data_IF_933473213804
#
_entry.id   IF_933473213804
#
_cell.length_a   1.000
_cell.length_b   1.000
_cell.length_c   1.000
_cell.angle_alpha   90.00
_cell.angle_beta   90.00
_cell.angle_gamma   90.00
#
_symmetry.space_group_name_H-M   'P 1'
#
loop_
_entity.id
_entity.type
_entity.pdbx_description
1 polymer ?
#
# COMPACT_ATOMS: atom_id res chain seq x y z
N UNK A 1 22.54 4.24 -4.06
CA UNK A 1 22.69 3.21 -2.22
C UNK A 1 21.53 4.08 -1.67
N UNK A 2 20.75 3.24 -0.59
CA UNK A 2 20.31 4.01 0.29
C UNK A 2 21.01 4.73 1.08
N UNK A 3 20.87 5.82 2.22
CA UNK A 3 21.23 6.22 2.63
C UNK A 3 20.59 6.46 4.08
N UNK A 4 21.14 6.21 5.50
CA UNK A 4 20.53 6.50 6.73
C UNK A 4 19.47 7.51 6.66
N UNK A 5 18.35 7.33 7.28
CA UNK A 5 17.45 7.88 7.50
C UNK A 5 16.67 9.01 6.13
N UNK A 6 16.55 7.90 5.11
CA UNK A 6 15.77 7.85 3.52
C UNK A 6 16.45 9.23 3.39
N UNK A 7 17.43 9.63 2.73
CA UNK A 7 18.23 10.67 2.33
C UNK A 7 17.79 10.93 1.42
N UNK A 8 16.96 9.80 0.10
CA UNK A 8 16.47 9.90 -0.80
C UNK A 8 15.31 10.15 -1.08
N UNK A 9 14.39 10.54 -0.54
CA UNK A 9 13.21 11.22 -0.12
C UNK A 9 13.22 12.31 -0.92
N UNK A 10 14.35 13.32 -1.14
CA UNK A 10 14.15 14.36 -1.77
C UNK A 10 14.51 14.36 -2.95
N UNK A 11 15.49 13.17 -3.32
CA UNK A 11 15.90 12.87 -4.92
C UNK A 11 14.72 13.00 -6.15
N UNK A 12 15.42 13.48 -7.16
CA UNK A 12 14.10 12.93 -8.00
C UNK A 12 14.07 11.41 -8.38
N UNK A 13 12.91 11.35 -8.61
CA UNK A 13 12.23 10.27 -8.69
C UNK A 13 12.73 9.61 -10.38
N UNK A 14 13.73 8.17 -9.97
CA UNK A 14 14.33 7.98 -11.25
C UNK A 14 13.07 7.79 -12.09
N UNK A 15 12.38 6.97 -12.12
CA UNK A 15 11.25 6.43 -12.23
C UNK A 15 9.71 7.01 -11.98
N UNK A 16 8.61 8.00 -13.03
CA UNK A 16 7.67 8.39 -12.03
C UNK A 16 6.57 7.24 -11.16
N UNK A 17 6.09 7.77 -10.22
CA UNK A 17 5.19 6.90 -9.42
C UNK A 17 3.94 6.82 -9.89
N UNK A 18 2.80 5.84 -9.37
CA UNK A 18 1.38 6.11 -10.05
C UNK A 18 1.19 7.71 -9.57
N UNK A 19 1.33 8.36 -8.60
CA UNK A 19 0.58 9.75 -8.77
C UNK A 19 1.22 10.27 -9.56
N UNK A 20 2.07 10.78 -9.78
CA UNK A 20 2.87 11.96 -10.70
C UNK A 20 2.26 11.05 -12.15
N UNK A 21 1.92 9.76 -12.86
CA UNK A 21 1.46 9.45 -14.15
C UNK A 21 0.12 10.14 -14.13
N UNK A 22 -0.46 9.65 -12.99
CA UNK A 22 -2.35 10.53 -12.96
C UNK A 22 -2.26 11.75 -13.18
N UNK A 23 -1.12 12.40 -12.38
CA UNK A 23 -1.14 13.87 -12.56
C UNK A 23 -0.86 14.29 -14.43
N UNK A 24 -0.44 13.91 -15.05
CA UNK A 24 0.48 13.44 -16.28
C UNK A 24 -1.32 13.90 -17.01
N UNK A 25 -1.47 12.16 -16.23
CA UNK A 25 -3.15 12.03 -17.36
C UNK A 25 -3.76 13.70 -16.87
N UNK A 26 -4.07 13.80 -15.39
CA UNK A 26 -4.93 15.27 -15.68
C UNK A 26 -4.45 16.35 -16.30
N UNK A 27 -3.21 16.69 -16.63
CA UNK A 27 -2.50 17.78 -17.13
C UNK A 27 -3.43 17.70 -19.04
N UNK A 28 -3.62 16.35 -19.49
CA UNK A 28 -3.94 16.37 -20.78
C UNK A 28 -5.18 16.55 -20.67
N UNK A 29 -6.22 16.45 -19.39
CA UNK A 29 -7.69 16.88 -19.73
C UNK A 29 -7.74 18.17 -19.65
N UNK A 30 -9.58 18.46 -19.94
CA UNK A 30 -9.74 19.94 -20.25
C UNK A 30 -9.85 21.07 -18.88
N UNK A 31 -10.23 21.98 -18.66
CA UNK A 31 -10.18 22.87 -17.58
C UNK A 31 -11.81 22.32 -16.76
N UNK A 32 -12.68 22.28 -17.26
CA UNK A 32 -13.86 21.48 -17.15
C UNK A 32 -13.95 20.34 -16.37
N UNK A 33 -13.53 20.24 -14.75
CA UNK A 33 -13.54 18.79 -14.27
C UNK A 33 -14.68 18.12 -14.21
N UNK A 34 -15.86 18.34 -14.28
CA UNK A 34 -16.95 17.22 -14.46
C UNK A 34 -17.27 17.06 -15.41
N UNK A 35 -16.55 16.09 -16.09
CA UNK A 35 -17.04 15.09 -17.08
C UNK A 35 -18.04 14.38 -16.51
N UNK A 36 -19.09 13.73 -17.32
CA UNK A 36 -20.05 12.98 -17.38
C UNK A 36 -19.18 11.50 -17.83
N UNK A 37 -18.62 11.77 -18.77
CA UNK A 37 -17.61 10.60 -19.39
C UNK A 37 -16.32 10.30 -18.23
N UNK A 38 -16.21 9.28 -17.86
CA UNK A 38 -15.18 8.71 -16.48
C UNK A 38 -13.83 9.08 -17.14
N UNK A 39 -14.17 8.67 -18.37
CA UNK A 39 -12.08 8.71 -19.02
C UNK A 39 -11.98 10.32 -19.08
N UNK A 40 -13.00 11.13 -19.44
CA UNK A 40 -12.63 12.22 -19.01
C UNK A 40 -12.28 13.29 -17.57
N UNK A 41 -12.86 12.71 -16.49
CA UNK A 41 -13.03 12.85 -15.49
C UNK A 41 -11.31 12.81 -14.98
N UNK A 42 -10.40 13.64 -13.86
CA UNK A 42 -9.32 13.88 -13.45
C UNK A 42 -9.47 12.86 -11.94
N UNK A 43 -8.10 12.21 -11.93
CA UNK A 43 -7.77 11.65 -10.72
C UNK A 43 -7.40 12.37 -9.91
N UNK A 44 -8.10 11.94 -8.71
CA UNK A 44 -7.53 12.34 -6.99
C UNK A 44 -6.64 11.51 -6.40
N UNK A 45 -5.40 12.01 -6.09
CA UNK A 45 -4.27 10.57 -5.91
C UNK A 45 -4.17 11.11 -4.24
N UNK A 46 -4.55 10.16 -2.98
CA UNK A 46 -4.34 9.85 -1.29
C UNK A 46 -4.28 9.43 -0.65
N UNK A 47 -3.12 9.58 -0.05
CA UNK A 47 -2.00 8.67 0.92
C UNK A 47 -2.81 9.00 2.22
N UNK A 48 -3.26 7.58 2.85
CA UNK A 48 -4.01 7.63 4.54
C UNK A 48 -3.25 6.52 4.81
N UNK A 49 -2.61 7.14 6.62
CA UNK A 49 -2.06 6.20 7.71
C UNK A 49 -2.76 6.19 8.57
N UNK A 50 -2.36 5.62 9.86
CA UNK A 50 -3.31 5.98 11.22
C UNK A 50 -1.76 6.41 12.12
N UNK A 51 -0.92 6.53 11.61
CA UNK A 51 0.76 7.11 11.98
C UNK A 51 1.11 7.62 11.73
N UNK A 52 2.67 8.46 12.55
CA UNK A 52 2.96 9.46 11.67
C UNK A 52 3.60 9.27 10.81
N UNK A 53 4.12 10.08 9.65
CA UNK A 53 4.39 9.86 8.48
C UNK A 53 6.30 11.02 8.85
N UNK A 54 6.23 11.45 10.21
CA UNK A 54 7.46 12.66 10.33
C UNK A 54 8.63 11.23 10.29
N UNK A 55 8.33 10.25 10.32
CA UNK A 55 9.26 9.31 10.73
C UNK A 55 10.16 8.88 9.53
N UNK A 56 11.27 8.77 9.34
CA UNK A 56 12.22 8.53 8.29
C UNK A 56 12.27 9.65 7.15
N UNK A 57 11.35 10.65 7.48
CA UNK A 57 11.51 11.59 6.36
C UNK A 57 10.08 11.06 5.45
N UNK A 58 8.88 10.20 5.76
CA UNK A 58 7.94 9.98 5.36
C UNK A 58 6.84 10.93 4.47
N UNK A 59 6.61 11.99 5.31
CA UNK A 59 6.41 13.08 4.97
C UNK A 59 6.61 13.96 3.82
N UNK A 60 8.02 14.46 3.81
CA UNK A 60 9.08 14.74 2.48
C UNK A 60 8.27 14.14 1.38
N UNK A 61 8.66 12.51 1.28
CA UNK A 61 8.67 11.57 -0.01
C UNK A 61 7.37 11.40 0.13
N UNK A 62 6.02 11.34 0.39
CA UNK A 62 4.61 11.59 0.55
C UNK A 62 4.27 12.72 -0.37
N UNK A 63 4.54 14.14 -0.08
CA UNK A 63 5.20 15.09 -0.83
C UNK A 63 5.46 15.44 -2.18
N UNK A 64 6.75 14.86 -2.46
CA UNK A 64 7.52 14.56 -3.33
C UNK A 64 6.84 13.57 -4.68
N UNK A 65 6.08 12.26 -4.13
CA UNK A 65 5.37 11.59 -4.97
C UNK A 65 4.04 12.01 -5.47
N UNK A 66 3.55 13.48 -5.13
CA UNK A 66 2.70 14.27 -5.38
C UNK A 66 1.25 13.60 -4.89
N UNK A 67 1.29 13.21 -4.03
CA UNK A 67 -0.57 13.05 -3.52
C UNK A 67 -0.95 14.62 -2.62
N UNK A 68 -2.56 14.63 -3.64
CA UNK A 68 -2.87 15.55 -3.33
C UNK A 68 -3.89 15.84 -1.64
N UNK A 69 -4.14 14.42 -1.26
CA UNK A 69 -4.71 14.39 -0.22
C UNK A 69 -4.15 13.19 1.00
N UNK A 70 -3.61 13.59 2.21
CA UNK A 70 -3.10 13.22 3.18
C UNK A 70 -3.51 13.20 4.25
N UNK A 71 -3.82 11.89 5.13
CA UNK A 71 -4.42 11.59 6.12
C UNK A 71 -3.25 10.73 6.80
N UNK A 72 -2.50 11.41 8.00
CA UNK A 72 -1.39 10.67 9.12
C UNK A 72 -1.91 11.45 10.42
N UNK A 73 -1.41 10.87 11.41
CA UNK A 73 -1.08 11.06 13.24
C UNK A 73 -1.77 12.47 12.77
N UNK A 74 -0.85 13.60 12.57
CA UNK A 74 -1.38 14.94 12.89
C UNK A 74 -2.83 15.28 12.50
N UNK A 75 -3.15 14.92 11.41
CA UNK A 75 -4.24 14.71 10.66
C UNK A 75 -5.86 14.78 12.01
N UNK A 76 -5.35 13.54 12.32
CA UNK A 76 -6.53 12.45 13.14
C UNK A 76 -6.43 13.26 14.96
N UNK A 77 -5.09 13.93 14.79
CA UNK A 77 -4.98 14.74 16.38
C UNK A 77 -6.22 15.95 16.36
N UNK A 78 -5.64 16.72 14.91
CA UNK A 78 -6.01 17.77 15.12
C UNK A 78 -7.89 18.13 14.81
N UNK A 79 -8.11 16.47 14.16
CA UNK A 79 -9.76 16.48 13.61
C UNK A 79 -10.58 16.15 15.22
N UNK A 80 -9.45 15.20 16.14
CA UNK A 80 -10.40 14.41 17.17
C UNK A 80 -10.70 15.48 18.24
N UNK A 81 -10.45 16.48 18.45
CA UNK A 81 -10.91 17.78 19.48
C UNK A 81 -10.06 16.84 21.05
N UNK A 82 -10.44 17.58 21.92
CA UNK A 82 -10.11 17.63 23.27
C UNK A 82 -10.50 16.43 24.38
N UNK A 83 -11.40 15.44 23.70
CA UNK A 83 -11.71 14.48 24.14
C UNK A 83 -12.21 13.42 23.28
N UNK A 84 -10.86 13.25 22.59
CA UNK A 84 -10.90 11.58 21.61
C UNK A 84 -10.04 10.63 22.49
N UNK A 85 -11.22 9.74 22.12
CA UNK A 85 -10.77 8.11 22.82
C UNK A 85 -10.20 7.19 21.53
N UNK A 86 -9.20 7.94 21.36
CA UNK A 86 -8.04 7.61 20.09
C UNK A 86 -7.03 6.83 21.06
N UNK A 87 -6.98 5.71 20.78
CA UNK A 87 -5.79 4.78 21.41
C UNK A 87 -4.78 4.44 20.86
N UNK A 88 -3.38 4.73 21.23
CA UNK A 88 -2.29 4.41 20.51
C UNK A 88 -2.14 3.17 21.14
N UNK A 89 -1.78 2.15 19.61
CA UNK A 89 -1.50 0.99 20.04
C UNK A 89 0.03 0.90 19.50
N UNK A 90 0.73 1.63 19.53
CA UNK A 90 1.92 1.48 19.16
C UNK A 90 2.89 2.63 18.90
N UNK A 91 4.55 2.32 19.37
CA UNK A 91 4.78 4.43 19.13
C UNK A 91 4.42 4.86 17.55
N UNK A 92 3.98 4.50 16.93
CA UNK A 92 4.13 5.55 15.41
C UNK A 92 2.03 6.08 15.89
N UNK A 93 1.30 5.41 16.73
CA UNK A 93 0.06 5.88 16.14
C UNK A 93 -1.16 5.22 16.88
N UNK A 94 -1.91 5.66 15.80
CA UNK A 94 -3.54 4.62 16.19
C UNK A 94 -3.82 3.36 15.22
N UNK A 95 -4.95 2.62 15.74
CA UNK A 95 -5.11 1.18 15.01
C UNK A 95 -5.72 2.01 13.24
N UNK A 96 -6.00 1.42 12.29
CA UNK A 96 -6.74 1.74 11.01
C UNK A 96 -7.54 1.98 11.18
N UNK A 97 -8.20 1.67 12.33
CA UNK A 97 -10.62 1.94 12.17
C UNK A 97 -10.10 3.31 12.53
N UNK A 98 -9.55 3.68 12.66
CA UNK A 98 -9.58 5.61 13.02
C UNK A 98 -9.66 6.05 12.12
N UNK A 99 -8.86 5.63 10.76
CA UNK A 99 -9.55 6.33 9.19
C UNK A 99 -10.72 5.78 8.65
N UNK A 100 -11.70 5.19 9.05
CA UNK A 100 -12.98 4.91 8.53
C UNK A 100 -14.11 6.26 8.21
N UNK A 101 -14.02 7.03 8.66
CA UNK A 101 -13.98 8.57 8.85
C UNK A 101 -13.84 9.29 7.34
N UNK A 102 -12.47 9.11 7.26
CA UNK A 102 -11.86 9.54 6.37
C UNK A 102 -11.34 9.27 5.13
N UNK A 103 -11.78 8.15 4.88
CA UNK A 103 -11.81 6.89 3.59
C UNK A 103 -13.01 7.38 3.21
N UNK A 104 -14.04 7.20 3.97
CA UNK A 104 -15.85 7.41 3.39
C UNK A 104 -15.88 9.12 3.00
N UNK A 105 -15.21 9.91 3.74
CA UNK A 105 -15.31 11.24 3.25
C UNK A 105 -14.67 11.55 2.03
N UNK A 106 -13.34 10.87 1.45
CA UNK A 106 -12.75 10.58 0.44
C UNK A 106 -13.50 10.32 -0.64
N UNK A 107 -14.41 9.15 -0.44
CA UNK A 107 -14.94 8.74 -1.24
C UNK A 107 -16.19 9.48 -1.48
N UNK A 108 -16.73 9.78 -0.68
CA UNK A 108 -17.91 11.02 -1.48
C UNK A 108 -17.20 12.44 -1.19
N UNK A 109 -16.54 12.63 -1.29
CA UNK A 109 -15.65 13.78 -2.04
C UNK A 109 -15.32 13.59 -3.86
N UNK A 110 -14.83 12.75 -3.51
CA UNK A 110 -14.70 12.12 -4.93
C UNK A 110 -15.65 11.71 -5.86
N UNK A 111 -16.79 11.05 -5.59
CA UNK A 111 -18.12 10.96 -5.79
C UNK A 111 -18.94 12.39 -5.98
N UNK A 112 -18.61 13.84 -5.19
CA UNK A 112 -19.27 14.75 -5.78
C UNK A 112 -18.43 15.52 -6.58
N UNK A 113 -17.38 15.64 -6.58
CA UNK A 113 -16.69 16.19 -7.78
C UNK A 113 -16.52 15.37 -8.82
N UNK A 114 -17.17 14.41 -9.28
CA UNK A 114 -16.56 13.78 -10.56
C UNK A 114 -15.64 13.29 -11.05
N UNK A 115 -14.51 13.20 -10.05
CA UNK A 115 -13.42 12.38 -9.86
C UNK A 115 -13.38 10.89 -10.21
N UNK A 116 -11.90 10.77 -10.19
CA UNK A 116 -11.41 8.87 -10.40
C UNK A 116 -10.44 9.07 -9.36
N UNK A 117 -10.42 7.96 -8.40
CA UNK A 117 -9.22 8.01 -7.41
C UNK A 117 -7.95 7.08 -7.54
N UNK A 118 -7.21 7.04 -6.76
CA UNK A 118 -5.64 6.70 -6.86
C UNK A 118 -5.60 6.85 -5.12
N UNK A 119 -5.99 5.79 -4.42
CA UNK A 119 -5.72 5.65 -2.96
C UNK A 119 -4.61 4.68 -2.31
N UNK A 120 -3.73 5.07 -1.59
CA UNK A 120 -2.99 4.82 -1.17
C UNK A 120 -3.07 4.19 0.18
N UNK A 121 -2.73 3.33 0.61
CA UNK A 121 -2.98 3.23 2.12
C UNK A 121 -2.16 2.35 2.77
N UNK A 122 -1.30 3.06 3.55
CA UNK A 122 -0.27 2.11 4.16
C UNK A 122 -0.77 1.76 5.80
N UNK A 123 -0.60 0.32 6.64
CA UNK A 123 -0.75 0.10 7.24
C UNK A 123 0.12 -0.52 8.47
N UNK A 124 -0.30 -0.64 9.38
CA UNK A 124 0.86 -0.49 10.97
C UNK A 124 0.39 -0.96 12.12
N UNK A 125 -0.98 -1.55 12.22
CA UNK A 125 -1.06 -2.36 13.39
C UNK A 125 -0.02 -3.70 13.56
N UNK A 126 0.35 -4.33 12.84
CA UNK A 126 0.92 -5.49 12.43
C UNK A 126 2.78 -5.12 12.99
N UNK A 127 3.22 -3.57 13.35
CA UNK A 127 4.23 -3.15 13.64
C UNK A 127 4.30 -3.58 14.68
N UNK A 128 5.75 -4.03 15.18
CA UNK A 128 6.15 -4.56 16.83
C UNK A 128 6.02 -2.99 17.67
N UNK A 129 5.41 -3.70 18.91
CA UNK A 129 5.62 -4.66 19.52
C UNK A 129 3.88 -5.48 19.43
N UNK A 130 3.29 -5.32 18.43
CA UNK A 130 2.05 -5.98 17.89
C UNK A 130 0.81 -5.56 18.82
N UNK A 131 0.61 -4.03 19.06
CA UNK A 131 -0.18 -3.57 20.13
C UNK A 131 -1.75 -3.95 19.25
N UNK A 132 -2.93 -4.23 20.28
CA UNK A 132 -4.05 -4.22 19.56
C UNK A 132 -4.92 -2.76 20.85
N UNK A 133 -5.70 -2.44 20.07
CA UNK A 133 -6.88 -1.66 21.16
C UNK A 133 -7.09 -2.48 22.23
N UNK A 134 -7.50 -2.19 23.26
CA UNK A 134 -7.32 -3.01 25.08
C UNK A 134 -8.55 -3.61 24.78
N UNK A 135 -9.89 -3.51 24.25
CA UNK A 135 -11.06 -4.28 24.29
C UNK A 135 -10.73 -5.43 23.04
N UNK A 136 -9.69 -5.66 22.16
CA UNK A 136 -9.75 -6.85 21.56
C UNK A 136 -9.34 -8.11 21.91
N UNK A 137 -10.31 -8.73 21.42
CA UNK A 137 -9.99 -9.91 22.23
C UNK A 137 -8.60 -11.00 21.65
N UNK A 138 -8.13 -11.26 22.20
CA UNK A 138 -6.70 -12.03 21.96
C UNK A 138 -7.16 -13.78 21.78
N UNK A 139 -6.49 -14.29 20.87
CA UNK A 139 -6.31 -15.39 20.52
C UNK A 139 -5.02 -15.96 21.40
N UNK A 140 -4.75 -17.02 21.87
CA UNK A 140 -3.44 -18.03 21.30
C UNK A 140 -3.81 -19.41 20.09
N UNK A 141 -2.97 -18.95 19.17
CA UNK A 141 -2.93 -19.80 18.25
C UNK A 141 -1.81 -20.91 18.34
N UNK A 142 -1.26 -20.77 19.12
CA UNK A 142 0.16 -21.86 19.51
C UNK A 142 0.14 -21.43 20.87
N UNK A 143 0.95 -22.76 21.29
CA UNK A 143 1.03 -22.77 22.62
C UNK A 143 2.07 -22.13 23.26
N UNK A 144 1.96 -21.06 24.48
CA UNK A 144 3.08 -20.35 24.97
C UNK A 144 3.66 -20.72 26.69
N UNK A 145 2.85 -21.74 26.81
CA UNK A 145 3.22 -22.57 27.96
C UNK A 145 4.45 -23.03 28.65
N UNK A 146 5.20 -22.75 29.47
CA UNK A 146 6.48 -23.60 29.59
C UNK A 146 7.63 -23.29 28.84
N UNK A 147 8.37 -24.17 28.41
CA UNK A 147 9.51 -24.11 27.34
C UNK A 147 8.80 -23.68 26.06
N UNK A 148 7.69 -23.32 25.55
CA UNK A 148 6.87 -22.49 24.59
C UNK A 148 7.03 -21.22 24.85
N UNK A 149 7.18 -20.16 26.06
CA UNK A 149 6.77 -18.88 26.39
C UNK A 149 7.18 -18.10 25.07
N UNK A 150 8.17 -18.64 24.13
CA UNK A 150 8.71 -17.99 23.28
C UNK A 150 7.93 -17.33 21.86
N UNK A 151 6.89 -17.92 21.84
CA UNK A 151 6.10 -17.95 20.79
C UNK A 151 4.40 -16.58 21.33
N UNK A 152 4.94 -16.20 21.99
CA UNK A 152 4.00 -14.89 22.75
C UNK A 152 3.93 -13.52 21.81
N UNK A 153 4.94 -13.68 21.31
CA UNK A 153 5.21 -12.79 20.23
C UNK A 153 4.83 -12.77 18.76
N UNK A 154 4.83 -14.54 18.44
CA UNK A 154 3.99 -14.99 17.25
C UNK A 154 2.33 -14.82 17.77
N UNK A 155 2.32 -15.20 18.77
CA UNK A 155 0.52 -14.98 18.95
C UNK A 155 0.03 -13.56 18.57
N UNK A 156 1.20 -12.89 19.01
CA UNK A 156 0.46 -11.03 19.43
C UNK A 156 0.87 -10.86 17.76
N UNK A 157 1.46 -11.01 16.89
CA UNK A 157 1.83 -10.88 15.38
C UNK A 157 0.42 -11.43 14.91
N UNK A 158 -0.24 -12.63 15.02
CA UNK A 158 -1.05 -13.32 14.50
C UNK A 158 -2.49 -12.65 14.62
N UNK A 159 -2.36 -11.98 15.93
CA UNK A 159 -3.75 -11.56 16.60
C UNK A 159 -3.41 -10.03 15.56
N UNK A 160 -2.73 -8.97 15.57
CA UNK A 160 -2.60 -8.09 14.67
C UNK A 160 -3.29 -8.55 13.17
N UNK A 161 -2.33 -9.29 12.69
CA UNK A 161 -3.06 -10.04 11.22
C UNK A 161 -4.36 -10.18 11.28
N UNK A 162 -5.08 -10.76 12.07
CA UNK A 162 -6.21 -10.77 12.24
C UNK A 162 -7.43 -9.52 12.49
N UNK A 163 -6.63 -8.76 13.10
CA UNK A 163 -7.43 -7.12 13.59
C UNK A 163 -7.25 -6.34 11.99
N UNK A 164 -6.04 -6.92 11.03
CA UNK A 164 -5.62 -5.99 10.00
C UNK A 164 -6.57 -6.81 8.91
N UNK A 165 -7.01 -8.38 8.95
CA UNK A 165 -7.69 -8.76 7.73
C UNK A 165 -9.15 -8.39 7.55
N UNK A 166 -9.71 -8.33 9.21
CA UNK A 166 -10.61 -7.49 9.54
C UNK A 166 -11.13 -6.00 9.42
N UNK A 167 -9.91 -5.29 9.28
CA UNK A 167 -9.97 -3.90 8.55
C UNK A 167 -10.24 -3.75 7.15
N UNK A 168 -9.18 -4.94 6.27
CA UNK A 168 -9.11 -5.02 4.83
C UNK A 168 -11.45 -5.28 4.54
N UNK A 169 -11.54 -6.29 5.45
CA UNK A 169 -13.06 -6.42 5.38
C UNK A 169 -14.07 -5.62 5.36
N UNK A 170 -13.55 -4.45 6.22
CA UNK A 170 -14.24 -3.28 6.62
C UNK A 170 -14.19 -2.30 5.32
N UNK A 171 -12.76 -1.95 4.83
CA UNK A 171 -12.91 -1.45 3.83
C UNK A 171 -13.69 -1.60 2.56
N UNK A 172 -13.27 -3.20 2.11
CA UNK A 172 -14.44 -3.42 0.85
C UNK A 172 -15.39 -3.38 1.19
N UNK A 173 -16.36 -3.48 2.43
CA UNK A 173 -17.79 -3.17 2.91
C UNK A 173 -18.32 -1.62 2.58
N UNK A 174 -16.82 -0.82 2.96
CA UNK A 174 -16.90 0.43 2.60
C UNK A 174 -17.44 0.93 0.82
N UNK A 175 -16.51 0.57 0.22
CA UNK A 175 -16.86 0.31 -1.25
C UNK A 175 -18.28 -0.59 -1.83
N UNK A 176 -18.64 -1.58 -1.42
CA UNK A 176 -19.76 -1.85 -1.77
C UNK A 176 -21.08 -1.04 -1.28
N UNK A 177 -20.47 -0.35 -0.05
CA UNK A 177 -22.20 0.69 0.62
C UNK A 177 -22.22 1.82 -0.40
N UNK A 178 -21.03 2.14 -1.14
CA UNK A 178 -20.74 3.27 -1.95
C UNK A 178 -20.47 3.13 -3.51
N UNK A 179 -21.00 1.99 -3.84
CA UNK A 179 -21.17 1.41 -5.18
C UNK A 179 -20.62 1.62 -5.70
N UNK A 180 -19.25 1.66 -5.54
CA UNK A 180 -17.68 1.59 -6.31
C UNK A 180 -16.95 0.24 -6.31
N UNK A 181 -17.35 -0.61 -5.45
CA UNK A 181 -16.61 -1.92 -5.61
C UNK A 181 -16.24 -2.98 -7.00
N UNK A 182 -17.48 -2.18 -7.71
CA UNK A 182 -17.18 -3.08 -8.81
C UNK A 182 -16.31 -2.77 -10.19
N UNK A 183 -15.83 -1.49 -9.66
CA UNK A 183 -15.05 -0.17 -10.24
C UNK A 183 -13.41 -0.19 -10.08
N UNK A 184 -13.57 -0.40 -8.71
CA UNK A 184 -11.89 -0.65 -8.12
C UNK A 184 -11.24 -1.70 -8.05
N UNK A 185 -9.97 -1.75 -8.82
CA UNK A 185 -8.99 -2.39 -8.37
C UNK A 185 -8.15 -2.58 -7.26
N UNK A 186 -7.98 -3.72 -6.67
CA UNK A 186 -7.45 -3.45 -5.16
C UNK A 186 -6.01 -3.94 -5.21
N UNK A 187 -5.10 -3.54 -4.97
CA UNK A 187 -3.74 -4.30 -5.01
C UNK A 187 -3.54 -4.40 -3.49
N UNK A 188 -2.89 -5.74 -3.11
CA UNK A 188 -2.70 -6.31 -1.76
C UNK A 188 -0.91 -6.22 -1.89
N UNK A 189 -0.02 -5.76 -1.31
CA UNK A 189 1.17 -5.96 -1.20
C UNK A 189 1.44 -5.84 0.23
N UNK A 190 2.84 -6.75 0.87
CA UNK A 190 3.56 -6.57 2.17
C UNK A 190 4.32 -5.77 1.99
N UNK A 191 4.96 -5.12 2.85
CA UNK A 191 6.13 -4.15 2.52
C UNK A 191 7.12 -4.84 3.28
N UNK A 192 7.26 -5.67 3.99
CA UNK A 192 8.44 -6.82 4.28
C UNK A 192 7.79 -8.05 4.52
N UNK A 193 8.29 -9.06 5.09
CA UNK A 193 7.55 -10.13 6.44
C UNK A 193 8.16 -9.79 7.28
N UNK A 194 8.25 -10.92 8.09
CA UNK A 194 8.67 -11.14 9.47
C UNK A 194 9.29 -12.43 10.06
N UNK A 195 10.53 -12.33 9.99
CA UNK A 195 10.95 -13.24 10.73
C UNK A 195 11.27 -13.37 12.34
N UNK A 196 11.04 -14.64 12.96
CA UNK A 196 10.66 -14.91 14.47
C UNK A 196 11.68 -15.61 14.91
N UNK A 197 12.00 -16.06 16.15
CA UNK A 197 13.25 -16.83 16.67
C UNK A 197 12.62 -18.40 16.39
N UNK A 198 12.21 -18.62 15.37
CA UNK A 198 12.01 -20.00 14.67
C UNK A 198 13.03 -20.26 13.65
N UNK A 199 12.79 -18.89 12.91
CA UNK A 199 13.81 -18.36 11.73
C UNK A 199 15.33 -18.15 12.14
N UNK A 200 15.37 -17.74 13.33
CA UNK A 200 16.84 -16.96 13.82
C UNK A 200 16.57 -16.71 15.38
N UNK A 201 17.09 -17.62 16.19
CA UNK A 201 17.18 -17.41 17.94
C UNK A 201 17.65 -16.22 18.15
N UNK A 202 18.21 -15.54 17.83
CA UNK A 202 18.76 -14.24 19.01
C UNK A 202 18.21 -12.62 18.26
N UNK A 203 17.02 -12.87 17.25
CA UNK A 203 16.48 -11.47 16.59
C UNK A 203 15.23 -11.89 15.81
N UNK A 204 14.41 -11.11 15.96
CA UNK A 204 12.99 -10.64 15.38
C UNK A 204 12.85 -9.77 14.35
N UNK A 205 12.28 -9.80 13.03
CA UNK A 205 12.00 -8.55 12.28
C UNK A 205 12.98 -8.14 11.35
N UNK A 206 13.45 -7.25 10.33
CA UNK A 206 14.30 -7.07 9.87
C UNK A 206 15.52 -6.89 10.29
N UNK A 207 15.66 -5.85 11.80
CA UNK A 207 16.84 -5.37 12.18
C UNK A 207 17.99 -6.39 12.35
N UNK A 208 19.14 -5.74 11.00
CA UNK A 208 20.51 -7.33 11.21
C UNK A 208 19.63 -8.47 11.19
N UNK A 209 19.15 -8.54 10.15
CA UNK A 209 18.33 -10.14 10.02
C UNK A 209 18.51 -10.41 8.16
N UNK A 210 18.59 -10.79 7.94
CA UNK A 210 19.16 -11.57 6.73
C UNK A 210 17.87 -12.83 6.10
N UNK A 211 16.85 -13.04 7.12
CA UNK A 211 16.39 -14.41 6.71
C UNK A 211 15.49 -14.03 6.00
N UNK A 212 15.39 -15.06 4.58
CA UNK A 212 14.12 -15.09 3.75
C UNK A 212 13.02 -14.81 4.35
N UNK A 213 12.58 -15.26 5.40
CA UNK A 213 11.09 -14.56 5.88
C UNK A 213 10.67 -13.24 5.87
N UNK A 214 12.13 -12.07 5.72
CA UNK A 214 11.70 -11.20 5.86
C UNK A 214 11.39 -10.39 4.83
N UNK A 215 11.21 -11.15 3.61
CA UNK A 215 11.07 -10.95 2.16
C UNK A 215 10.26 -11.29 1.49
N UNK A 216 9.38 -12.41 2.08
CA UNK A 216 7.92 -13.01 1.39
C UNK A 216 7.38 -12.22 1.52
N UNK A 217 6.27 -11.45 0.45
CA UNK A 217 5.39 -11.20 0.87
C UNK A 217 3.73 -11.40 0.04
N UNK A 218 2.86 -11.38 0.04
CA UNK A 218 1.96 -11.32 -0.78
C UNK A 218 2.19 -9.96 -1.35
N UNK A 219 1.73 -10.39 -2.99
CA UNK A 219 1.25 -9.90 -3.87
C UNK A 219 -0.05 -9.96 -5.01
N UNK A 220 -1.50 -9.32 -4.65
CA UNK A 220 -2.63 -9.79 -5.03
C UNK A 220 -3.39 -8.56 -5.77
N UNK A 221 -3.48 -8.65 -6.94
CA UNK A 221 -4.44 -7.61 -7.32
C UNK A 221 -5.98 -8.32 -7.88
N UNK A 222 -7.20 -7.54 -7.10
CA UNK A 222 -8.52 -7.70 -6.84
C UNK A 222 -9.27 -7.52 -7.87
N UNK A 223 -10.18 -7.37 -8.70
CA UNK A 223 -11.28 -6.69 -9.41
C UNK A 223 -12.26 -7.76 -9.64
N UNK A 224 -13.74 -7.57 -9.01
CA UNK A 224 -14.77 -8.19 -9.39
C UNK A 224 -14.54 -8.91 -11.23
N UNK A 225 -14.15 -8.02 -11.81
CA UNK A 225 -14.21 -8.81 -13.44
C UNK A 225 -12.79 -9.20 -13.70
N UNK A 226 -11.76 -9.56 -12.81
CA UNK A 226 -10.23 -10.22 -13.12
C UNK A 226 -10.23 -11.67 -12.39
N UNK A 227 -9.79 -12.53 -13.70
CA UNK A 227 -10.23 -13.86 -13.28
C UNK A 227 -8.92 -14.10 -12.38
N UNK A 228 -9.53 -15.72 -11.30
CA UNK A 228 -8.53 -15.76 -10.57
C UNK A 228 -7.66 -16.89 -11.20
N UNK A 229 -6.00 -16.16 -11.32
CA UNK A 229 -5.07 -16.20 -11.57
C UNK A 229 -4.38 -16.24 -10.29
N UNK A 230 -3.46 -17.51 -10.48
CA UNK A 230 -2.22 -18.02 -9.35
C UNK A 230 -0.88 -17.53 -10.32
N UNK A 231 -0.07 -16.78 -10.05
CA UNK A 231 1.09 -16.74 -11.82
C UNK A 231 2.17 -16.56 -10.72
N UNK A 232 2.66 -17.95 -11.14
CA UNK A 232 4.00 -18.00 -10.79
C UNK A 232 5.65 -17.28 -11.35
N UNK A 233 6.00 -16.29 -10.92
CA UNK A 233 6.72 -15.29 -11.34
C UNK A 233 7.91 -14.93 -9.90
N UNK A 234 9.14 -15.19 -10.63
CA UNK A 234 9.92 -14.20 -9.29
C UNK A 234 9.77 -12.74 -9.50
N UNK A 235 8.91 -11.99 -9.15
CA UNK A 235 8.54 -10.72 -9.09
C UNK A 235 9.03 -9.91 -7.53
N UNK A 236 9.06 -8.28 -7.67
CA UNK A 236 9.22 -7.81 -6.48
C UNK A 236 7.51 -6.63 -6.67
N UNK A 237 8.02 -5.95 -5.21
CA UNK A 237 6.58 -4.69 -5.76
C UNK A 237 6.72 -3.61 -6.94
N UNK A 238 7.84 -3.74 -7.56
CA UNK A 238 8.27 -2.65 -8.87
C UNK A 238 7.16 -3.43 -9.42
N UNK A 239 7.52 -4.59 -9.78
CA UNK A 239 6.26 -5.31 -10.79
C UNK A 239 5.30 -4.86 -10.99
N UNK A 240 4.24 -4.10 -9.58
CA UNK A 240 2.78 -3.19 -9.36
C UNK A 240 2.44 -2.29 -10.09
N UNK A 241 3.45 -1.61 -10.62
CA UNK A 241 3.11 0.09 -11.40
C UNK A 241 2.98 -0.53 -12.77
N UNK A 242 4.03 -1.65 -13.40
CA UNK A 242 3.49 -1.97 -15.03
C UNK A 242 2.43 -2.76 -15.48
N UNK A 243 2.01 -3.31 -13.81
CA UNK A 243 1.17 -3.92 -13.79
C UNK A 243 -0.61 -3.37 -13.98
N UNK A 244 -0.63 -2.31 -13.32
CA UNK A 244 -1.57 -1.34 -13.04
C UNK A 244 -1.44 -0.54 -14.60
N UNK A 245 -0.91 -0.31 -15.18
CA UNK A 245 -0.81 0.71 -15.99
C UNK A 245 -0.85 -0.46 -17.90
N UNK A 246 -0.49 -1.78 -17.77
CA UNK A 246 -1.24 -2.34 -18.59
C UNK A 246 -2.99 -2.76 -18.36
N UNK A 247 -3.18 -2.89 -16.81
CA UNK A 247 -4.48 -3.42 -16.89
C UNK A 247 -5.26 -1.87 -17.25
N UNK A 248 -4.74 -0.63 -16.95
CA UNK A 248 -5.42 0.53 -17.36
C UNK A 248 -5.71 0.45 -19.17
N UNK A 249 -4.53 0.40 -19.91
CA UNK A 249 -4.31 0.26 -21.18
C UNK A 249 -5.00 -0.65 -21.65
N UNK A 250 -5.42 -2.22 -21.71
CA UNK A 250 -6.05 -3.31 -21.68
C UNK A 250 -7.46 -3.36 -21.50
N UNK A 251 -8.04 -2.64 -20.63
CA UNK A 251 -9.32 -2.58 -20.39
C UNK A 251 -10.24 -1.42 -20.85
N UNK A 252 -9.98 -0.64 -21.57
CA UNK A 252 -10.16 0.55 -22.19
C UNK A 252 -10.60 1.66 -20.40
N UNK A 253 -9.91 1.83 -19.41
CA UNK A 253 -9.97 2.05 -18.53
C UNK A 253 -9.24 3.96 -19.18
N UNK A 254 -8.62 4.04 -19.91
CA UNK A 254 -8.27 5.35 -19.95
C UNK A 254 -8.52 6.18 -21.76
N UNK A 255 -8.76 7.60 -21.57
CA UNK A 255 -9.27 7.91 -23.23
C UNK A 255 -7.93 7.90 -23.97
N UNK A 256 -8.35 7.85 -24.96
CA UNK A 256 -7.08 7.64 -26.14
C UNK A 256 -5.78 8.49 -25.87
N UNK A 257 -5.46 9.64 -25.44
CA UNK A 257 -4.48 10.41 -24.95
C UNK A 257 -3.59 9.87 -23.79
N UNK A 258 -4.76 9.67 -22.36
CA UNK A 258 -3.85 8.85 -21.60
C UNK A 258 -3.39 7.78 -21.99
N UNK A 259 -4.12 7.10 -23.04
CA UNK A 259 -3.29 5.35 -23.15
C UNK A 259 -2.63 5.30 -23.85
N UNK A 260 -1.84 6.45 -24.90
CA UNK A 260 -1.11 7.46 -25.49
C UNK A 260 0.40 7.36 -24.23
N UNK A 261 0.42 8.01 -23.67
CA UNK A 261 1.38 8.11 -22.62
C UNK A 261 1.24 6.98 -21.28
N UNK A 262 0.91 6.46 -21.54
CA UNK A 262 0.72 5.16 -20.22
C UNK A 262 1.60 4.01 -21.49
N UNK A 263 1.24 3.80 -22.32
CA UNK A 263 1.92 2.78 -23.12
C UNK A 263 3.30 3.13 -23.62
N UNK A 264 3.49 4.84 -23.95
CA UNK A 264 4.91 5.22 -24.08
C UNK A 264 5.82 4.62 -22.57
N UNK A 265 5.53 5.34 -21.82
CA UNK A 265 6.05 5.03 -20.19
C UNK A 265 6.12 3.27 -19.85
N UNK A 266 5.51 2.46 -20.39
CA UNK A 266 5.14 1.13 -19.92
C UNK A 266 6.67 0.66 -20.27
N UNK A 267 6.95 0.70 -21.07
CA UNK A 267 8.43 0.36 -21.44
C UNK A 267 9.46 0.78 -20.68
N UNK A 268 9.81 1.90 -19.92
CA UNK A 268 10.61 2.54 -19.18
C UNK A 268 10.80 2.12 -17.94
N UNK A 269 10.04 0.78 -17.39
CA UNK A 269 9.79 0.41 -15.94
C UNK A 269 10.73 -0.68 -15.80
N UNK A 270 11.50 -0.55 -14.75
CA UNK A 270 12.39 -1.79 -14.45
C UNK A 270 11.34 -3.34 -14.16
N UNK A 271 10.71 -2.80 -13.67
CA UNK A 271 9.53 -4.28 -13.23
C UNK A 271 8.90 -5.03 -14.25
N UNK A 272 8.32 -6.24 -14.61
CA UNK A 272 7.86 -6.84 -15.22
C UNK A 272 6.20 -6.89 -14.83
N UNK A 273 5.28 -6.16 -15.59
CA UNK A 273 4.27 -6.42 -15.81
C UNK A 273 3.87 -7.94 -15.42
N UNK A 274 3.09 -8.16 -14.44
CA UNK A 274 2.31 -9.67 -13.71
C UNK A 274 1.48 -10.41 -14.72
N UNK A 275 0.44 -9.46 -15.71
CA UNK A 275 -0.15 -9.78 -16.54
C UNK A 275 0.37 -10.37 -18.11
N UNK A 276 1.42 -10.39 -18.49
CA UNK A 276 2.53 -10.45 -19.37
C UNK A 276 3.19 -11.72 -18.82
N UNK A 277 3.48 -12.77 -20.14
CA UNK A 277 4.77 -13.57 -19.54
C UNK A 277 6.11 -13.14 -19.30
N UNK A 278 6.40 -14.11 -18.17
CA UNK A 278 7.86 -12.89 -17.46
C UNK A 278 9.28 -13.70 -18.40
N UNK A 279 10.05 -12.83 -18.47
CA UNK A 279 10.72 -12.90 -19.29
C UNK A 279 12.14 -13.31 -18.43
N UNK A 280 12.43 -14.07 -18.32
CA UNK A 280 13.24 -15.19 -17.13
C UNK A 280 15.04 -14.05 -17.79
N UNK A 281 14.67 -14.43 -18.93
CA UNK A 281 16.28 -13.66 -19.67
C UNK A 281 15.52 -12.93 -21.12
N UNK A 282 16.73 -11.84 -21.35
CA UNK A 282 17.12 -11.21 -22.63
C UNK A 282 18.31 -11.04 -23.23
N UNK A 283 18.80 -11.13 -24.18
CA UNK A 283 20.14 -11.09 -24.94
C UNK A 283 21.41 -11.69 -23.72
N UNK A 284 21.04 -12.37 -23.41
CA UNK A 284 21.95 -13.35 -22.74
C UNK A 284 21.90 -12.71 -21.40
N UNK A 285 21.67 -11.82 -21.20
CA UNK A 285 21.02 -10.90 -19.30
C UNK A 285 19.60 -11.68 -19.24
N UNK A 286 20.14 -12.04 -17.64
CA UNK A 286 19.20 -12.87 -16.48
C UNK A 286 18.44 -11.55 -16.29
N UNK A 287 17.28 -11.71 -15.89
CA UNK A 287 16.59 -11.35 -14.90
C UNK A 287 16.70 -11.23 -13.51
N UNK A 288 17.04 -10.24 -12.89
CA UNK A 288 17.62 -9.65 -11.44
C UNK A 288 16.80 -9.54 -10.68
N UNK A 289 16.47 -10.59 -9.49
CA UNK A 289 15.03 -9.28 -8.63
C UNK A 289 16.00 -9.13 -7.13
N UNK A 290 15.81 -8.20 -6.78
CA UNK A 290 16.58 -7.40 -5.96
C UNK A 290 15.27 -7.51 -4.37
N UNK A 291 15.47 -8.25 -3.71
CA UNK A 291 14.84 -7.73 -2.32
C UNK A 291 16.01 -6.38 -1.29
N UNK A 292 15.04 -5.56 -1.00
CA UNK A 292 15.76 -4.26 -0.16
C UNK A 292 14.69 -4.23 0.89
N UNK A 293 15.15 -4.10 2.24
CA UNK A 293 14.11 -3.59 3.12
C UNK A 293 15.07 -2.83 3.87
N UNK A 294 14.08 -1.63 4.75
CA UNK A 294 14.73 -0.89 5.60
C UNK A 294 14.92 -1.98 7.03
N UNK A 295 16.40 -1.91 7.53
CA UNK A 295 16.37 -2.53 8.99
C UNK A 295 15.94 -2.10 9.96
N UNK A 296 15.43 -0.76 9.95
CA UNK A 296 13.97 -0.69 10.64
C UNK A 296 14.64 -0.01 12.50
N UNK A 297 15.80 0.67 12.45
CA UNK A 297 16.86 1.17 13.16
C UNK A 297 16.51 2.19 14.08
#
# INVERSE_FOLDING_TARGET
MPVDSFQESEAQSYQPCISQILHLFNQNKGAKTASNDFLEQKWLTAFFQSITDKYDRQDIFNNEMGFEEIVAKDVLEQRAKARSGLEEINYFGYPETTLKTHVRELIEKVQREKKRMFFSHFTSTTHHPWGLPRDSKKIEYVNTQGNMGWHRDFNSYLNTVRFQDAWLGELLQLFELHGIANETLVVLVGDHGQAFKEDITTRTGTYKNGHVSNFRVPITFRHPHIPRVQYEANATSISILPTILDLLINTGSLNRKDMAVASDLLHDYEGQSLIRPYKSSRNGRRAWNFGVINSGA
#
